data_IF_538045042204
#
_entry.id   IF_538045042204
#
_cell.length_a   1.000
_cell.length_b   1.000
_cell.length_c   1.000
_cell.angle_alpha   90.00
_cell.angle_beta   90.00
_cell.angle_gamma   90.00
#
_symmetry.space_group_name_H-M   'P 1'
#
loop_
_entity.id
_entity.type
_entity.pdbx_description
1 polymer ?
#
# COMPACT_ATOMS: atom_id res chain seq x y z
N UNK A 1 20.98 -21.10 10.61
CA UNK A 1 19.62 -21.14 11.37
C UNK A 1 18.93 -19.95 11.71
N UNK A 2 17.97 -19.51 10.41
CA UNK A 2 17.15 -18.30 10.57
C UNK A 2 15.69 -18.30 11.01
N UNK A 3 15.88 -17.55 12.15
CA UNK A 3 14.64 -17.70 12.61
C UNK A 3 13.25 -16.97 12.05
N UNK A 4 12.15 -18.35 11.44
CA UNK A 4 10.89 -18.16 10.82
C UNK A 4 10.63 -17.02 11.99
N UNK A 5 10.28 -15.89 11.31
CA UNK A 5 9.11 -14.80 12.00
C UNK A 5 7.77 -15.20 12.05
N UNK A 6 7.43 -15.13 13.40
CA UNK A 6 5.90 -16.00 13.24
C UNK A 6 5.11 -15.11 14.18
N UNK A 7 3.92 -14.56 13.88
CA UNK A 7 2.82 -13.69 14.10
C UNK A 7 2.34 -14.78 15.24
N UNK A 8 1.82 -14.88 16.43
CA UNK A 8 0.85 -15.70 17.43
C UNK A 8 -0.69 -16.07 16.68
N UNK A 9 -0.79 -14.93 15.72
CA UNK A 9 -2.22 -15.30 15.08
C UNK A 9 -2.28 -15.60 13.62
N UNK A 10 -1.54 -15.09 13.13
CA UNK A 10 -1.00 -15.37 11.80
C UNK A 10 -0.23 -16.09 11.24
N UNK A 11 0.29 -16.71 12.15
CA UNK A 11 1.10 -18.30 11.37
C UNK A 11 2.58 -17.30 11.25
N UNK A 12 3.45 -17.68 10.19
CA UNK A 12 4.73 -17.76 9.42
C UNK A 12 4.40 -16.14 8.68
N UNK A 13 5.41 -15.28 8.44
CA UNK A 13 5.01 -13.37 8.50
C UNK A 13 6.51 -13.42 7.38
N UNK A 14 6.60 -13.05 6.28
CA UNK A 14 7.93 -12.91 5.75
C UNK A 14 8.34 -11.24 6.67
N UNK A 15 9.93 -11.46 6.85
CA UNK A 15 10.32 -10.23 7.68
C UNK A 15 9.77 -9.04 6.72
N UNK A 16 9.98 -8.07 7.29
CA UNK A 16 9.23 -6.73 6.78
C UNK A 16 10.93 -5.74 6.72
N UNK A 17 10.88 -5.66 5.46
CA UNK A 17 12.49 -4.47 5.77
C UNK A 17 11.75 -2.90 5.46
N UNK A 18 12.70 -2.04 5.82
CA UNK A 18 11.93 -0.79 5.79
C UNK A 18 12.97 -0.23 6.46
N UNK A 19 14.02 0.84 5.44
CA UNK A 19 14.64 1.87 5.61
C UNK A 19 14.20 2.71 6.40
N UNK A 20 15.67 2.65 6.99
CA UNK A 20 14.96 4.39 8.11
C UNK A 20 15.05 5.91 7.68
N UNK A 21 15.33 5.75 6.41
CA UNK A 21 15.83 7.35 5.69
C UNK A 21 14.89 6.96 4.07
N UNK A 22 14.51 8.33 3.55
CA UNK A 22 14.07 8.08 2.41
C UNK A 22 14.86 9.06 0.87
N UNK A 23 15.32 8.50 0.25
CA UNK A 23 16.14 9.59 -0.91
C UNK A 23 16.04 8.73 -1.90
N UNK A 24 16.35 9.27 -3.42
CA UNK A 24 16.25 8.42 -4.50
C UNK A 24 17.11 6.95 -4.58
N UNK A 25 18.40 7.11 -3.84
CA UNK A 25 19.34 6.24 -3.53
C UNK A 25 18.88 4.81 -2.64
N UNK A 26 17.84 5.06 -1.91
CA UNK A 26 17.12 4.26 -0.94
C UNK A 26 15.99 3.35 -2.06
N UNK A 27 15.16 4.50 -2.77
CA UNK A 27 14.13 3.63 -3.95
C UNK A 27 15.12 2.79 -4.57
N UNK A 28 16.16 3.29 -5.27
CA UNK A 28 17.22 2.85 -6.10
C UNK A 28 17.46 1.30 -5.51
N UNK A 29 17.58 1.23 -4.68
CA UNK A 29 18.17 0.22 -4.03
C UNK A 29 17.42 -0.75 -3.40
N UNK A 30 16.01 0.02 -2.91
CA UNK A 30 14.88 -1.08 -3.03
C UNK A 30 14.64 -1.82 -4.79
N UNK A 31 14.40 -1.02 -5.30
CA UNK A 31 13.83 -0.92 -6.45
C UNK A 31 15.15 -2.38 -6.93
N UNK A 32 15.84 -2.17 -6.97
CA UNK A 32 17.36 -3.26 -7.12
C UNK A 32 16.65 -4.29 -6.30
N UNK A 33 16.67 -4.92 -5.12
CA UNK A 33 16.07 -5.51 -4.49
C UNK A 33 15.07 -6.26 -4.75
N UNK A 34 13.92 -5.75 -4.95
CA UNK A 34 12.64 -6.00 -5.87
C UNK A 34 13.06 -7.05 -6.75
N UNK A 35 13.54 -6.62 -7.42
CA UNK A 35 14.11 -6.90 -9.33
C UNK A 35 15.16 -8.61 -9.16
N UNK A 36 15.71 -8.07 -8.30
CA UNK A 36 17.24 -8.86 -8.26
C UNK A 36 16.03 -10.75 -7.59
N UNK A 37 15.64 -10.83 -6.62
CA UNK A 37 14.86 -11.52 -6.36
C UNK A 37 13.76 -12.06 -7.32
N UNK A 38 12.85 -11.22 -8.00
CA UNK A 38 11.57 -11.72 -8.68
C UNK A 38 12.29 -12.86 -10.09
N UNK A 39 10.87 -13.78 -9.99
CA UNK A 39 10.66 -14.54 -10.83
C UNK A 39 9.62 -13.71 -11.73
N UNK A 40 9.54 -13.56 -13.09
CA UNK A 40 8.75 -12.38 -13.73
C UNK A 40 7.09 -13.10 -13.86
N UNK A 41 6.24 -12.30 -13.62
CA UNK A 41 6.15 -10.49 -13.04
C UNK A 41 6.45 -11.10 -11.20
N UNK A 42 7.64 -9.87 -10.75
CA UNK A 42 7.80 -9.44 -10.12
C UNK A 42 6.45 -8.67 -9.02
N UNK A 43 6.95 -8.82 -7.76
CA UNK A 43 6.02 -7.53 -7.22
C UNK A 43 6.41 -6.80 -7.05
N UNK A 44 5.43 -5.48 -7.57
CA UNK A 44 5.10 -4.23 -8.17
C UNK A 44 5.56 -3.64 -6.69
N UNK A 45 6.49 -2.34 -7.62
CA UNK A 45 6.27 -1.09 -6.29
C UNK A 45 5.73 0.33 -6.55
N UNK A 46 4.41 0.45 -6.65
CA UNK A 46 3.54 0.82 -6.58
C UNK A 46 3.46 2.79 -6.02
N UNK A 47 3.62 3.82 -6.44
CA UNK A 47 3.67 5.11 -6.46
C UNK A 47 2.71 5.65 -7.02
N UNK A 48 2.00 6.50 -6.92
CA UNK A 48 1.22 7.39 -7.07
C UNK A 48 1.90 8.49 -8.78
N UNK A 49 1.76 8.72 -9.65
CA UNK A 49 2.60 9.12 -10.27
C UNK A 49 1.49 9.71 -11.33
N UNK A 50 1.57 11.13 -11.65
CA UNK A 50 2.17 12.44 -10.81
C UNK A 50 1.80 12.35 -9.10
N UNK A 51 3.32 12.95 -8.55
CA UNK A 51 2.58 12.88 -6.95
C UNK A 51 1.32 13.96 -6.93
N UNK A 52 0.29 13.88 -6.34
CA UNK A 52 -0.58 14.87 -6.28
C UNK A 52 0.26 15.86 -5.43
N UNK A 53 -0.64 17.52 -5.52
CA UNK A 53 0.10 18.57 -5.17
C UNK A 53 0.29 18.69 -3.60
N UNK A 54 1.63 18.91 -3.71
CA UNK A 54 2.28 19.04 -2.09
C UNK A 54 2.54 17.56 -1.72
N UNK A 55 2.26 16.64 -2.08
CA UNK A 55 2.55 15.35 -1.71
C UNK A 55 3.86 15.06 -2.35
N UNK A 56 4.38 13.98 -0.97
CA UNK A 56 6.04 13.62 -1.24
C UNK A 56 6.16 12.45 -0.87
N UNK A 57 6.74 11.26 -1.55
CA UNK A 57 7.14 10.19 -1.35
C UNK A 57 7.97 10.19 0.68
N UNK A 58 7.27 9.37 1.21
CA UNK A 58 7.73 9.20 2.58
C UNK A 58 8.28 8.16 3.19
N UNK A 59 8.48 6.91 2.51
CA UNK A 59 8.74 5.77 2.49
C UNK A 59 8.52 4.53 1.85
N UNK A 60 9.83 3.63 1.94
CA UNK A 60 9.44 2.69 0.87
C UNK A 60 9.36 1.20 1.71
N UNK A 61 8.88 0.14 1.62
CA UNK A 61 9.48 -1.19 2.42
C UNK A 61 9.12 -2.42 1.72
N UNK A 62 9.51 -3.40 1.97
CA UNK A 62 9.55 -4.56 1.68
C UNK A 62 9.47 -5.77 2.12
N UNK A 63 8.45 -6.65 1.85
CA UNK A 63 8.41 -8.45 2.68
C UNK A 63 8.93 -9.49 1.84
N UNK A 64 10.02 -9.82 2.65
CA UNK A 64 10.31 -11.30 1.84
C UNK A 64 11.88 -11.18 2.46
N UNK A 65 12.72 -12.42 1.45
CA UNK A 65 13.98 -12.61 2.43
C UNK A 65 14.29 -13.32 0.94
N UNK A 66 15.94 -13.82 1.00
CA UNK A 66 16.57 -14.23 -0.22
C UNK A 66 16.22 -15.66 -0.93
N UNK A 67 15.27 -16.41 0.07
CA UNK A 67 15.02 -17.70 -0.34
C UNK A 67 13.22 -17.50 -0.85
N UNK A 68 12.46 -17.11 -0.51
CA UNK A 68 10.75 -16.58 -1.12
C UNK A 68 11.22 -15.52 -2.00
N UNK A 69 11.93 -14.77 -1.66
CA UNK A 69 11.75 -13.43 -2.63
C UNK A 69 11.23 -12.19 -2.31
N UNK A 70 10.63 -11.23 -2.73
CA UNK A 70 9.75 -9.80 -2.16
C UNK A 70 8.35 -10.38 -2.23
N UNK A 71 7.30 -10.73 -1.32
CA UNK A 71 6.25 -11.38 -1.23
C UNK A 71 5.20 -10.06 -1.43
N UNK A 72 5.89 -8.62 -0.83
CA UNK A 72 4.93 -7.72 -0.60
C UNK A 72 6.10 -6.76 -0.91
N UNK A 73 5.25 -5.52 -0.59
CA UNK A 73 6.15 -3.39 -1.36
C UNK A 73 4.54 -3.16 -0.24
N UNK A 74 5.55 -1.98 0.25
CA UNK A 74 4.68 -0.95 0.15
C UNK A 74 5.37 0.46 -0.09
N UNK A 75 4.22 1.70 -0.01
CA UNK A 75 4.99 2.80 -1.05
C UNK A 75 4.52 3.82 0.24
N UNK A 76 5.12 4.50 1.09
CA UNK A 76 3.90 5.46 1.54
C UNK A 76 4.48 6.86 1.20
N UNK A 77 3.58 7.81 1.07
CA UNK A 77 3.35 9.54 0.89
C UNK A 77 2.87 9.91 1.78
N UNK A 78 2.85 11.42 1.96
CA UNK A 78 1.95 12.52 2.80
C UNK A 78 2.35 13.88 2.10
N UNK A 79 0.85 14.37 2.07
CA UNK A 79 0.87 15.76 1.97
C UNK A 79 -0.20 16.73 2.47
N UNK A 80 -1.43 17.55 2.28
CA UNK A 80 -2.32 17.99 2.41
C UNK A 80 -3.63 17.57 2.54
N UNK A 81 -4.34 17.12 3.59
CA UNK A 81 -5.23 16.20 3.21
C UNK A 81 -6.30 16.81 2.85
N UNK A 82 -7.13 16.55 1.99
CA UNK A 82 -8.10 17.03 0.78
C UNK A 82 -9.28 17.46 1.85
N UNK A 83 -9.75 17.53 2.53
CA UNK A 83 -10.51 17.36 3.55
C UNK A 83 -9.77 18.06 4.63
N UNK A 84 -9.75 18.90 5.39
CA UNK A 84 -9.67 19.60 6.98
C UNK A 84 -8.59 20.53 7.22
N UNK A 85 -7.40 20.39 5.30
CA UNK A 85 -6.26 21.42 5.95
C UNK A 85 -5.34 20.89 6.51
N UNK A 86 -5.34 19.79 7.24
CA UNK A 86 -3.90 19.28 7.95
C UNK A 86 -3.06 18.32 7.26
N UNK A 87 -2.85 17.67 7.45
CA UNK A 87 -1.27 16.40 6.65
C UNK A 87 -2.27 15.20 6.93
N UNK A 88 -2.13 14.41 5.85
CA UNK A 88 -2.32 13.11 5.19
C UNK A 88 -0.99 12.43 5.17
N UNK A 89 -1.50 10.99 5.46
CA UNK A 89 -0.27 9.91 5.05
C UNK A 89 -1.08 8.86 3.82
N UNK A 90 -0.74 9.10 2.48
CA UNK A 90 -0.91 7.63 1.96
C UNK A 90 -0.46 6.52 2.01
N UNK A 91 -0.82 5.11 2.00
CA UNK A 91 0.63 3.98 1.86
C UNK A 91 -0.11 3.21 0.90
N UNK A 92 0.50 2.73 0.29
CA UNK A 92 -0.12 1.69 -1.17
C UNK A 92 0.60 0.82 -0.54
N UNK A 93 -0.02 -0.83 -0.97
CA UNK A 93 0.63 -1.76 -0.55
C UNK A 93 0.54 -2.73 -1.98
N UNK A 94 1.22 -3.70 -2.48
CA UNK A 94 1.00 -4.75 -3.25
C UNK A 94 1.68 -5.90 -2.73
N UNK A 95 0.69 -6.83 -2.08
CA UNK A 95 1.47 -7.89 -1.41
C UNK A 95 0.08 -9.77 -2.29
N UNK A 96 1.13 -10.45 -2.44
CA UNK A 96 0.86 -11.78 -2.22
C UNK A 96 -0.13 -12.47 -1.91
N UNK A 97 -1.38 -13.15 -2.24
CA UNK A 97 -2.13 -13.90 -0.99
C UNK A 97 -1.53 -14.63 0.16
N UNK A 98 -1.82 -14.22 1.54
CA UNK A 98 -1.53 -14.50 2.74
C UNK A 98 0.21 -14.04 3.37
N UNK A 99 0.38 -12.58 2.82
CA UNK A 99 1.44 -11.94 3.49
C UNK A 99 0.86 -11.25 4.76
N UNK A 100 -0.18 -10.40 4.16
CA UNK A 100 -1.38 -9.47 5.58
C UNK A 100 -0.53 -8.20 5.78
N UNK A 101 0.52 -7.90 5.08
CA UNK A 101 1.16 -6.61 5.19
C UNK A 101 -0.11 -5.26 5.37
N UNK A 102 -0.79 -5.73 3.88
CA UNK A 102 -1.71 -4.97 3.85
C UNK A 102 -3.11 -4.64 4.78
N UNK A 103 -3.43 -5.98 5.52
CA UNK A 103 -4.50 -5.94 5.94
C UNK A 103 -4.10 -5.60 7.45
N UNK A 104 -2.65 -6.17 7.81
CA UNK A 104 -2.14 -5.19 9.39
C UNK A 104 -2.05 -3.53 9.30
N UNK A 105 -1.73 -3.06 8.19
CA UNK A 105 -1.61 -1.40 8.06
C UNK A 105 -3.11 -0.94 8.08
N UNK A 106 -4.63 -1.79 7.45
CA UNK A 106 -5.77 -1.33 7.45
C UNK A 106 -6.26 -1.61 8.59
N UNK A 107 -5.76 -2.06 9.63
CA UNK A 107 -5.96 -2.75 10.88
C UNK A 107 -7.18 -3.98 11.30
N UNK A 108 -7.07 -4.60 10.12
CA UNK A 108 -8.07 -5.84 10.03
C UNK A 108 -7.47 -6.82 10.44
N UNK A 109 -8.02 -8.09 10.94
CA UNK A 109 -7.71 -9.02 11.48
C UNK A 109 -7.16 -10.20 10.08
N UNK A 110 -6.08 -10.65 10.15
CA UNK A 110 -5.73 -11.93 9.28
C UNK A 110 -5.09 -11.66 8.31
N UNK A 111 -4.62 -12.58 7.23
CA UNK A 111 -4.03 -11.53 6.74
C UNK A 111 -4.45 -11.86 4.83
N UNK A 112 -6.02 -11.74 5.00
CA UNK A 112 -6.27 -11.65 3.60
C UNK A 112 -7.71 -10.60 3.69
N UNK A 113 -7.77 -9.79 2.96
CA UNK A 113 -8.92 -8.71 3.11
C UNK A 113 -9.95 -9.13 2.23
N UNK A 114 -10.07 -10.34 1.42
CA UNK A 114 -10.98 -11.04 0.72
C UNK A 114 -12.50 -11.19 2.01
N UNK A 115 -12.37 -11.42 3.01
CA UNK A 115 -13.86 -11.15 3.89
C UNK A 115 -14.28 -10.07 4.29
N UNK A 116 -13.46 -9.24 4.06
CA UNK A 116 -13.90 -7.47 4.36
C UNK A 116 -14.70 -7.18 3.18
N UNK A 117 -13.73 -7.28 2.22
CA UNK A 117 -13.93 -7.13 0.66
C UNK A 117 -15.13 -7.46 0.44
N UNK A 118 -15.78 -9.21 0.64
CA UNK A 118 -16.97 -9.49 0.53
C UNK A 118 -17.85 -8.68 1.52
N UNK A 119 -17.64 -8.80 2.35
CA UNK A 119 -18.65 -7.87 3.35
C UNK A 119 -19.16 -6.48 2.75
N UNK A 120 -17.80 -5.63 2.08
CA UNK A 120 -17.95 -4.25 1.61
C UNK A 120 -19.02 -4.48 0.19
N UNK A 121 -18.71 -5.56 -0.74
CA UNK A 121 -19.38 -6.45 -1.85
C UNK A 121 -20.83 -5.80 -1.53
N UNK A 122 -21.10 -6.72 -0.20
CA UNK A 122 -22.67 -6.66 0.35
C UNK A 122 -23.00 -6.00 1.09
N UNK A 123 -22.23 -4.77 1.45
CA UNK A 123 -23.02 -3.57 2.35
C UNK A 123 -23.27 -2.95 1.15
N UNK A 124 -25.41 -2.50 1.20
CA UNK A 124 -25.68 -1.77 0.51
C UNK A 124 -25.24 -0.03 1.23
N UNK A 125 -24.30 0.76 2.04
CA UNK A 125 -23.87 1.48 2.69
C UNK A 125 -24.94 2.84 2.77
N UNK A 126 -24.92 3.69 3.66
CA UNK A 126 -25.49 4.48 4.14
C UNK A 126 -26.48 5.81 3.04
N UNK A 127 -27.68 5.19 2.70
CA UNK A 127 -28.75 5.55 1.65
C UNK A 127 -29.04 4.87 0.76
N UNK A 128 -28.78 3.27 0.92
CA UNK A 128 -29.34 2.05 -0.04
C UNK A 128 -29.41 2.67 -1.33
N UNK A 129 -29.45 1.17 -2.50
CA UNK A 129 -29.29 -0.10 -1.40
C UNK A 129 -27.81 -0.78 -1.95
N UNK A 130 -27.03 -0.51 -3.17
CA UNK A 130 -25.62 -1.02 -3.49
C UNK A 130 -24.52 -0.13 -3.39
N UNK A 131 -24.48 0.44 -2.63
CA UNK A 131 -23.64 1.75 -2.58
C UNK A 131 -21.95 1.01 -1.27
N UNK A 132 -21.41 0.77 -2.66
CA UNK A 132 -19.95 0.39 -2.29
C UNK A 132 -19.38 2.00 -2.08
N UNK A 133 -18.49 2.16 -0.89
CA UNK A 133 -17.80 3.55 -1.25
C UNK A 133 -16.03 2.94 -2.06
N UNK A 134 -16.72 2.99 -3.63
CA UNK A 134 -15.84 2.28 -4.14
C UNK A 134 -14.35 3.53 -5.04
N UNK A 135 -13.42 3.37 -4.83
CA UNK A 135 -12.17 3.95 -5.75
C UNK A 135 -12.18 3.87 -6.83
N UNK A 136 -11.81 4.11 -8.01
CA UNK A 136 -11.84 3.82 -9.48
C UNK A 136 -10.33 4.42 -9.65
N UNK A 137 -8.96 3.90 -9.51
CA UNK A 137 -7.73 4.63 -9.69
C UNK A 137 -7.62 3.40 -11.38
N UNK A 138 -5.84 4.16 -11.46
CA UNK A 138 -5.73 3.41 -12.55
C UNK A 138 -4.50 2.95 -12.23
N UNK A 139 -3.84 2.02 -12.61
CA UNK A 139 -2.81 0.89 -12.02
C UNK A 139 -1.95 0.18 -13.57
N UNK A 140 -1.18 0.64 -13.38
CA UNK A 140 0.05 0.05 -14.29
C UNK A 140 -1.09 0.22 -16.12
N UNK A 141 -1.83 1.30 -15.73
CA UNK A 141 -2.36 1.69 -17.21
C UNK A 141 -4.11 1.10 -17.46
N UNK A 142 -4.40 0.51 -16.45
CA UNK A 142 -5.79 -0.25 -16.27
C UNK A 142 -6.38 0.31 -15.11
N UNK A 143 -8.03 0.44 -15.26
CA UNK A 143 -8.83 0.91 -14.48
C UNK A 143 -9.03 -0.08 -13.06
N UNK A 144 -8.53 0.13 -11.99
CA UNK A 144 -8.84 -0.86 -10.57
C UNK A 144 -9.58 -0.24 -10.36
N UNK A 145 -10.64 -0.78 -9.46
CA UNK A 145 -11.58 -0.69 -8.63
C UNK A 145 -11.09 -0.77 -6.95
N UNK A 146 -11.28 -0.04 -6.71
CA UNK A 146 -10.70 -0.72 -4.47
C UNK A 146 -11.89 -0.28 -4.03
N UNK A 147 -12.45 -0.92 -2.79
CA UNK A 147 -13.63 -1.30 -2.10
C UNK A 147 -12.91 -0.62 -1.02
N UNK A 148 -13.69 0.08 0.26
CA UNK A 148 -13.71 0.48 1.10
C UNK A 148 -13.75 -0.48 1.81
N UNK A 149 -13.22 -0.93 2.83
CA UNK A 149 -13.08 -2.19 3.93
C UNK A 149 -13.11 -1.58 5.09
N UNK A 150 -14.15 -2.35 6.29
CA UNK A 150 -14.32 -2.11 7.50
C UNK A 150 -13.15 -1.93 8.20
N UNK A 151 -11.94 -0.48 8.02
CA UNK A 151 -11.10 -0.38 9.03
C UNK A 151 -11.46 0.59 10.33
N UNK A 152 -10.55 0.65 11.49
CA UNK A 152 -10.56 1.74 12.62
C UNK A 152 -11.19 2.98 12.36
N UNK A 153 -11.81 3.97 12.77
CA UNK A 153 -12.11 5.15 12.23
C UNK A 153 -11.09 6.06 12.43
N UNK A 154 -9.92 5.86 12.59
CA UNK A 154 -8.67 6.35 12.51
C UNK A 154 -7.76 7.10 10.96
N UNK A 155 -8.38 5.59 10.20
CA UNK A 155 -7.87 5.16 9.09
C UNK A 155 -8.86 4.84 7.85
N UNK A 156 -8.91 5.35 6.63
CA UNK A 156 -9.46 4.57 5.87
C UNK A 156 -9.18 3.71 5.01
N UNK A 157 -9.45 2.33 4.70
CA UNK A 157 -8.45 1.18 3.95
C UNK A 157 -9.35 0.86 2.92
N UNK A 158 -8.46 0.99 1.48
CA UNK A 158 -9.41 0.07 0.41
C UNK A 158 -8.54 -0.84 -0.26
N UNK A 159 -9.14 -2.41 -0.50
CA UNK A 159 -8.95 -3.43 -0.63
C UNK A 159 -8.71 -3.35 -2.43
N UNK A 160 -8.49 -4.45 -3.33
CA UNK A 160 -8.32 -4.56 -4.65
C UNK A 160 -7.62 -4.97 -5.25
N UNK A 161 -6.87 -5.35 -6.45
CA UNK A 161 -6.36 -6.54 -7.58
C UNK A 161 -5.97 -5.95 -7.96
N UNK A 162 -3.95 -5.88 -8.13
CA UNK A 162 -3.46 -5.57 -9.60
C UNK A 162 -3.12 -6.52 -9.75
N UNK A 163 -2.18 -7.09 -10.87
CA UNK A 163 -1.38 -7.92 -11.50
C UNK A 163 -1.40 -9.14 -10.98
N UNK A 164 -2.67 -9.68 -10.73
CA UNK A 164 -2.70 -10.61 -9.78
C UNK A 164 -2.64 -10.88 -8.43
N UNK A 165 -2.24 -9.38 -7.77
CA UNK A 165 -1.82 -9.58 -6.21
C UNK A 165 -2.89 -8.63 -5.67
N UNK A 166 -2.67 -8.62 -4.51
CA UNK A 166 -3.68 -7.59 -3.64
C UNK A 166 -3.10 -6.46 -3.64
N UNK A 167 -3.61 -5.45 -3.63
CA UNK A 167 -3.92 -4.07 -3.67
C UNK A 167 -4.65 -3.23 -2.22
N UNK A 168 -3.59 -2.64 -1.40
CA UNK A 168 -4.47 -1.79 -0.52
C UNK A 168 -3.87 -0.14 -0.87
N UNK A 169 -4.68 0.58 -0.40
CA UNK A 169 -4.65 2.07 -0.32
C UNK A 169 -5.56 2.17 1.39
N UNK A 170 -4.24 2.77 2.18
CA UNK A 170 -4.49 3.08 3.42
C UNK A 170 -4.37 4.50 3.62
N UNK A 171 -5.01 4.99 4.11
CA UNK A 171 -5.12 6.61 4.06
C UNK A 171 -5.65 7.16 5.78
N UNK A 172 -4.65 8.11 6.71
CA UNK A 172 -4.81 8.60 7.50
C UNK A 172 -4.66 10.66 7.36
N UNK A 173 -5.46 10.88 8.21
CA UNK A 173 -6.69 10.35 8.67
C UNK A 173 -7.84 9.92 8.16
N UNK A 174 -8.53 8.90 8.30
CA UNK A 174 -9.73 8.65 7.70
C UNK A 174 -10.42 9.31 6.37
N UNK A 175 -10.21 10.68 6.52
CA UNK A 175 -10.95 12.24 5.52
C UNK A 175 -9.84 11.71 4.55
N UNK A 176 -8.74 11.38 4.42
CA UNK A 176 -7.99 11.26 3.34
C UNK A 176 -8.42 10.26 2.33
N UNK A 177 -8.86 9.42 2.34
CA UNK A 177 -9.06 8.45 1.60
C UNK A 177 -10.31 9.28 0.34
N UNK A 178 -10.69 10.14 0.55
CA UNK A 178 -11.19 11.30 -0.62
C UNK A 178 -10.14 11.66 -1.79
N UNK A 179 -8.84 11.34 -1.37
CA UNK A 179 -8.07 11.38 -2.71
C UNK A 179 -8.02 10.04 -3.63
N UNK A 180 -8.71 9.16 -3.22
CA UNK A 180 -8.54 8.37 -3.90
C UNK A 180 -10.12 8.51 -5.14
N UNK A 181 -10.90 9.01 -4.88
CA UNK A 181 -11.77 9.82 -5.85
C UNK A 181 -11.00 10.43 -6.96
N UNK A 182 -10.34 10.81 -6.96
CA UNK A 182 -9.70 11.70 -7.86
C UNK A 182 -9.03 10.96 -8.91
N UNK A 183 -8.27 11.56 -9.95
CA UNK A 183 -7.61 10.42 -11.10
C UNK A 183 -6.07 10.32 -10.54
N UNK A 184 -6.19 8.98 -9.62
CA UNK A 184 -5.10 8.82 -8.81
C UNK A 184 -4.41 7.64 -10.07
N UNK A 185 -3.16 8.27 -10.45
CA UNK A 185 -2.86 6.63 -11.50
C UNK A 185 -1.27 6.19 -10.65
N UNK A 186 -1.18 5.06 -10.30
CA UNK A 186 0.01 4.34 -10.11
C UNK A 186 0.31 3.29 -10.73
N UNK A 187 2.05 4.33 -10.64
CA UNK A 187 2.98 3.67 -11.61
C UNK A 187 3.98 2.59 -10.86
N UNK A 188 4.49 1.66 -11.58
CA UNK A 188 5.29 0.76 -10.58
C UNK A 188 7.02 1.22 -11.16
N UNK A 189 7.43 1.44 -9.41
CA UNK A 189 8.88 1.96 -9.35
C UNK A 189 9.67 1.05 -10.09
N UNK A 190 9.46 -0.14 -10.08
CA UNK A 190 10.66 -1.27 -11.00
C UNK A 190 10.61 -1.16 -11.99
N UNK A 191 9.39 -0.84 -12.80
CA UNK A 191 9.34 -0.62 -14.22
C UNK A 191 10.10 0.76 -14.42
N UNK A 192 10.42 1.99 -14.03
CA UNK A 192 10.29 3.40 -13.84
C UNK A 192 10.70 4.35 -12.78
N UNK A 193 11.54 4.62 -12.19
CA UNK A 193 11.61 5.91 -11.86
C UNK A 193 11.70 7.09 -11.83
N UNK A 194 10.38 7.72 -11.55
CA UNK A 194 10.86 9.37 -12.40
C UNK A 194 11.53 10.19 -11.43
N UNK A 195 12.53 10.91 -12.07
CA UNK A 195 13.45 11.64 -11.50
C UNK A 195 13.48 12.93 -10.53
N UNK A 196 11.66 13.29 -10.72
CA UNK A 196 11.36 14.42 -10.58
C UNK A 196 10.50 13.74 -8.53
N UNK A 197 10.45 13.04 -8.13
CA UNK A 197 9.73 12.42 -7.08
C UNK A 197 10.54 13.12 -6.36
N UNK A 198 9.63 13.89 -5.68
CA UNK A 198 10.08 14.41 -4.31
C UNK A 198 10.08 13.85 -2.66
N UNK A 199 11.01 13.49 -1.98
CA UNK A 199 11.11 12.85 -1.11
C UNK A 199 11.07 13.43 0.33
N UNK A 200 9.84 13.50 1.17
CA UNK A 200 9.60 13.68 2.65
C UNK A 200 10.11 13.40 4.01
N UNK A 201 9.88 13.63 4.87
CA UNK A 201 10.05 13.21 6.05
C UNK A 201 9.36 11.52 6.06
N UNK A 202 10.87 11.01 7.02
CA UNK A 202 9.80 9.27 7.07
C UNK A 202 8.61 9.09 7.23
N UNK A 203 7.89 8.04 7.04
CA UNK A 203 6.32 8.16 7.52
C UNK A 203 6.32 7.15 8.87
N UNK A 204 5.52 8.11 9.31
CA UNK A 204 5.00 6.92 10.91
C UNK A 204 4.49 5.65 10.69
N UNK A 205 3.72 5.26 9.53
CA UNK A 205 3.26 4.26 9.35
C UNK A 205 4.56 3.22 8.31
N UNK A 206 5.34 3.34 7.93
CA UNK A 206 6.58 2.54 7.90
C UNK A 206 7.84 2.87 8.81
N UNK A 207 7.27 2.70 10.28
CA UNK A 207 8.52 2.78 10.84
C UNK A 207 9.79 1.82 10.51
N UNK A 208 11.06 2.63 10.47
CA UNK A 208 12.66 2.00 10.06
C UNK A 208 12.75 1.31 11.40
N UNK A 209 12.96 0.44 11.24
CA UNK A 209 13.39 -0.51 12.45
C UNK A 209 15.32 -0.83 12.55
N UNK A 210 15.82 0.16 13.29
CA UNK A 210 17.14 -0.48 13.92
C UNK A 210 17.97 -1.68 14.16
#
# INVERSE_FOLDING_TARGET
MHTESRCLHCGPVPPLHVPEHIGAEIVASVVDRITATADAPGTPLWCPWPLPPGWTLTGVAYAGDDRTGVRATAVACAGPAPLGGGPADLVFVAEEPGVGLGTRLAGLSGPDPGPELAGALTDPGPGHPEHVGQARIRVGGHPTPLWLVNSPKDRSAYAGEARGMWLHAIAWPASAGHLLAEDVVLHDLTEWTPPELVYGAPSPYLPGRA
#
